data_IF_577359544186
#
_entry.id   IF_577359544186
#
_cell.length_a   1.000
_cell.length_b   1.000
_cell.length_c   1.000
_cell.angle_alpha   90.00
_cell.angle_beta   90.00
_cell.angle_gamma   90.00
#
_symmetry.space_group_name_H-M   'P 1'
#
loop_
_entity.id
_entity.type
_entity.pdbx_description
1 polymer ?
#
# COMPACT_ATOMS: atom_id res chain seq x y z
N UNK A 1 13.81 -17.65 -13.83
CA UNK A 1 12.77 -17.73 -14.26
C UNK A 1 11.47 -16.17 -13.70
N UNK A 2 11.43 -15.54 -13.97
CA UNK A 2 10.48 -14.36 -13.15
C UNK A 2 8.99 -15.40 -13.08
N UNK A 3 8.50 -15.22 -11.99
CA UNK A 3 7.48 -15.74 -11.52
C UNK A 3 6.29 -14.22 -12.08
N UNK A 4 5.44 -14.74 -12.71
CA UNK A 4 4.39 -13.61 -13.52
C UNK A 4 3.48 -13.23 -12.06
N UNK A 5 3.81 -11.83 -11.70
CA UNK A 5 2.68 -11.48 -10.80
C UNK A 5 1.30 -11.11 -11.19
N UNK A 6 0.65 -12.26 -10.81
CA UNK A 6 -1.26 -11.99 -11.44
C UNK A 6 -1.98 -11.42 -10.41
N UNK A 7 -2.58 -10.41 -11.06
CA UNK A 7 -3.94 -10.10 -10.38
C UNK A 7 -4.38 -10.66 -9.87
N UNK A 8 -4.68 -12.33 -10.01
CA UNK A 8 -5.45 -12.97 -9.27
C UNK A 8 -5.01 -13.39 -7.83
N UNK A 9 -3.26 -13.55 -7.54
CA UNK A 9 -2.69 -13.77 -6.57
C UNK A 9 -2.83 -12.62 -5.62
N UNK A 10 -2.67 -11.12 -6.22
CA UNK A 10 -2.89 -9.92 -5.13
C UNK A 10 -4.63 -9.65 -4.58
N UNK A 11 -5.52 -10.39 -5.88
CA UNK A 11 -6.95 -10.40 -4.96
C UNK A 11 -7.06 -11.64 -3.94
N UNK A 12 -6.31 -12.66 -4.09
CA UNK A 12 -6.31 -13.75 -3.05
C UNK A 12 -5.78 -13.10 -1.89
N UNK A 13 -4.87 -13.18 -2.03
CA UNK A 13 -4.25 -12.41 -0.62
C UNK A 13 -4.86 -11.16 0.18
N UNK A 14 -5.11 -10.48 -1.34
CA UNK A 14 -6.23 -9.31 -0.41
C UNK A 14 -7.54 -9.97 0.17
N UNK A 15 -7.91 -10.71 -0.63
CA UNK A 15 -9.11 -11.04 0.61
C UNK A 15 -9.21 -11.66 1.45
N UNK A 16 -7.65 -12.11 1.93
CA UNK A 16 -7.55 -12.95 3.62
C UNK A 16 -6.94 -11.46 4.32
N UNK A 17 -6.53 -10.58 3.94
CA UNK A 17 -6.22 -9.44 5.31
C UNK A 17 -6.45 -8.21 4.27
N UNK A 18 -6.58 -7.58 3.01
CA UNK A 18 -6.70 -6.64 3.07
C UNK A 18 -7.89 -6.04 1.78
N UNK A 19 -8.10 -7.30 1.15
CA UNK A 19 -9.52 -7.23 0.53
C UNK A 19 -10.53 -7.30 1.20
N UNK A 20 -10.50 -7.93 2.22
CA UNK A 20 -12.10 -7.86 2.70
C UNK A 20 -12.50 -6.36 3.90
N UNK A 21 -11.21 -5.23 3.37
CA UNK A 21 -11.86 -3.70 3.76
C UNK A 21 -12.53 -2.81 2.72
N UNK A 22 -12.74 -3.81 1.74
CA UNK A 22 -13.51 -2.56 0.30
C UNK A 22 -14.57 -3.51 -0.08
N UNK A 23 -15.10 -4.77 0.50
CA UNK A 23 -16.40 -5.32 -0.03
C UNK A 23 -17.33 -5.16 0.72
N UNK A 24 -17.55 -5.35 1.93
CA UNK A 24 -18.89 -5.05 2.96
C UNK A 24 -18.96 -3.80 3.07
N UNK A 25 -19.62 -3.31 1.75
CA UNK A 25 -20.53 -2.17 2.09
C UNK A 25 -21.70 -2.93 1.98
N UNK A 26 -22.15 -2.99 3.09
CA UNK A 26 -24.04 -2.81 3.27
C UNK A 26 -24.62 -3.42 2.20
N UNK A 27 -24.72 -4.75 2.08
CA UNK A 27 -26.27 -5.19 1.45
C UNK A 27 -26.95 -5.72 2.63
N UNK A 28 -28.21 -4.98 3.21
CA UNK A 28 -29.04 -5.38 4.23
C UNK A 28 -29.94 -6.63 3.88
N UNK A 29 -29.46 -7.80 4.07
CA UNK A 29 -30.61 -8.92 4.16
C UNK A 29 -31.17 -9.05 5.50
N UNK A 30 -32.64 -8.72 5.88
CA UNK A 30 -33.18 -8.96 7.02
C UNK A 30 -33.22 -10.25 7.13
N UNK A 31 -32.29 -10.40 8.44
CA UNK A 31 -32.99 -11.68 9.65
C UNK A 31 -31.92 -11.96 10.46
N UNK A 32 -32.26 -11.72 12.26
CA UNK A 32 -31.73 -12.08 13.42
C UNK A 32 -30.53 -10.47 14.06
N UNK A 33 -31.07 -10.40 15.22
CA UNK A 33 -30.46 -9.56 16.54
C UNK A 33 -29.17 -10.03 16.26
N UNK A 34 -28.46 -9.19 15.52
CA UNK A 34 -26.81 -9.20 16.13
C UNK A 34 -26.23 -7.71 17.12
N UNK A 35 -25.39 -8.47 17.69
CA UNK A 35 -25.26 -7.88 19.22
C UNK A 35 -24.59 -6.62 17.74
N UNK A 36 -24.37 -5.78 18.50
CA UNK A 36 -24.03 -4.23 18.20
C UNK A 36 -22.18 -4.29 17.74
N UNK A 37 -21.87 -4.80 16.79
CA UNK A 37 -20.59 -4.82 16.41
C UNK A 37 -19.92 -3.80 15.84
N UNK A 38 -19.92 -2.88 16.02
CA UNK A 38 -19.73 -1.65 14.85
C UNK A 38 -18.58 -2.06 13.76
N UNK A 39 -19.70 -1.42 12.77
CA UNK A 39 -18.79 -1.99 11.88
C UNK A 39 -17.09 -1.27 11.71
N UNK A 40 -16.89 -0.12 12.56
CA UNK A 40 -15.70 0.44 12.55
C UNK A 40 -14.87 -0.27 13.73
N UNK A 41 -15.40 -1.04 14.80
CA UNK A 41 -14.40 -1.68 15.58
C UNK A 41 -13.32 -2.69 14.35
N UNK A 42 -13.95 -3.15 13.68
CA UNK A 42 -13.18 -4.46 12.66
C UNK A 42 -12.00 -3.54 11.77
N UNK A 43 -12.32 -1.94 11.70
CA UNK A 43 -11.01 -1.47 11.22
C UNK A 43 -10.04 -0.95 12.14
N UNK A 44 -10.05 -0.79 13.49
CA UNK A 44 -9.82 -0.43 14.49
C UNK A 44 -9.02 -1.53 15.38
N UNK A 45 -9.31 -2.53 14.91
CA UNK A 45 -8.94 -3.97 15.83
C UNK A 45 -7.26 -4.12 15.20
N UNK A 46 -6.19 -4.18 16.24
CA UNK A 46 -5.07 -3.84 16.42
C UNK A 46 -4.93 -5.45 15.88
N UNK A 47 -4.17 -5.66 14.33
CA UNK A 47 -3.75 -6.86 13.65
C UNK A 47 -3.31 -8.12 15.63
N UNK A 48 -3.48 -9.73 14.65
CA UNK A 48 -2.77 -10.14 15.73
C UNK A 48 -1.21 -10.33 15.53
N UNK A 49 -0.36 -10.36 16.98
CA UNK A 49 1.12 -10.85 16.32
C UNK A 49 1.40 -11.62 15.53
N UNK A 50 2.34 -11.18 14.70
CA UNK A 50 2.87 -11.62 13.56
C UNK A 50 3.33 -13.03 13.40
N UNK A 51 2.99 -13.81 12.51
CA UNK A 51 2.92 -15.58 12.70
C UNK A 51 4.07 -16.14 12.07
N UNK A 52 5.01 -15.06 11.30
CA UNK A 52 6.00 -15.56 10.91
C UNK A 52 7.24 -14.88 11.34
N UNK A 53 8.34 -15.25 11.13
CA UNK A 53 9.97 -14.88 11.56
C UNK A 53 10.57 -13.64 10.27
N UNK A 54 10.01 -13.88 9.63
CA UNK A 54 9.86 -13.17 8.01
C UNK A 54 9.37 -11.24 8.66
N UNK A 55 10.72 -11.18 8.13
CA UNK A 55 10.87 -9.19 8.82
C UNK A 55 11.65 -8.34 7.37
N UNK A 56 10.84 -7.61 6.86
CA UNK A 56 11.14 -6.71 5.71
C UNK A 56 11.48 -5.51 6.67
N UNK A 57 12.15 -4.52 6.31
CA UNK A 57 12.74 -3.09 6.35
C UNK A 57 11.48 -2.14 6.27
N UNK A 58 11.22 -1.00 6.84
CA UNK A 58 10.58 0.25 6.44
C UNK A 58 11.24 1.69 6.64
N UNK A 59 11.30 2.27 5.92
CA UNK A 59 11.99 3.44 5.84
C UNK A 59 10.96 4.65 5.58
N UNK A 60 10.80 5.80 6.65
CA UNK A 60 10.13 7.14 6.09
C UNK A 60 11.27 8.39 5.76
N UNK A 61 10.75 8.80 4.33
CA UNK A 61 11.88 9.56 3.94
C UNK A 61 11.24 10.81 2.77
N UNK A 62 11.73 11.83 2.26
CA UNK A 62 11.20 12.59 1.77
C UNK A 62 11.24 12.53 -0.43
N UNK A 63 10.67 12.63 -0.85
CA UNK A 63 10.93 12.87 -2.49
C UNK A 63 10.57 14.55 -2.39
N UNK A 64 11.07 15.40 -3.85
CA UNK A 64 11.19 16.34 -4.06
C UNK A 64 10.03 16.11 -5.46
N UNK A 65 9.15 16.97 -5.34
CA UNK A 65 7.88 16.94 -6.51
C UNK A 65 8.30 17.89 -7.46
N UNK A 66 8.46 18.30 -8.81
CA UNK A 66 8.73 19.25 -9.63
C UNK A 66 7.24 19.48 -10.03
N UNK A 67 6.38 19.08 -9.99
CA UNK A 67 4.65 19.33 -10.20
C UNK A 67 4.51 20.23 -8.67
N UNK A 68 4.42 19.72 -7.67
CA UNK A 68 4.33 20.58 -6.21
C UNK A 68 5.60 21.64 -5.97
N UNK A 69 6.41 21.36 -6.52
CA UNK A 69 7.46 22.80 -6.50
C UNK A 69 7.59 22.18 -4.31
N UNK A 70 7.94 20.94 -3.97
CA UNK A 70 8.40 21.15 -2.86
C UNK A 70 8.58 19.50 -2.34
N UNK A 71 9.21 19.40 -1.32
CA UNK A 71 9.18 18.26 -0.20
C UNK A 71 8.07 17.26 0.02
N UNK A 72 8.37 16.21 -0.01
CA UNK A 72 6.66 15.37 -0.03
C UNK A 72 7.14 14.12 0.59
N UNK A 73 6.37 13.94 1.53
CA UNK A 73 6.59 12.74 2.39
C UNK A 73 6.09 11.15 1.72
N UNK A 74 6.80 10.82 1.76
CA UNK A 74 6.52 8.89 1.79
C UNK A 74 7.25 7.82 2.56
N UNK A 75 6.60 6.91 2.65
CA UNK A 75 7.43 5.73 3.77
C UNK A 75 7.67 4.35 2.39
N UNK A 76 8.79 3.64 2.58
CA UNK A 76 8.41 2.67 2.07
C UNK A 76 8.88 1.06 2.50
N UNK A 77 8.07 0.00 2.62
CA UNK A 77 8.42 -0.98 2.94
C UNK A 77 9.56 -1.78 2.09
N UNK A 78 10.72 -2.25 2.62
CA UNK A 78 11.27 -3.01 1.46
C UNK A 78 11.48 -4.88 2.01
N UNK A 79 11.43 -5.75 1.26
CA UNK A 79 11.18 -7.33 1.51
C UNK A 79 12.72 -7.59 2.20
N UNK A 80 12.76 -8.48 2.66
CA UNK A 80 13.92 -9.04 3.69
C UNK A 80 15.70 -9.20 2.63
N UNK A 81 14.95 -9.91 1.52
CA UNK A 81 15.74 -10.20 0.36
C UNK A 81 16.28 -8.50 -0.35
N UNK A 82 15.92 -7.47 0.28
CA UNK A 82 16.08 -6.58 -1.04
C UNK A 82 17.60 -6.01 -0.51
N UNK A 83 18.48 -6.09 -1.64
CA UNK A 83 19.87 -5.63 -1.77
C UNK A 83 19.55 -4.20 -2.55
N UNK A 84 19.96 -3.31 -2.17
CA UNK A 84 20.03 -2.08 -2.86
C UNK A 84 21.46 -2.65 -4.23
N UNK A 85 22.33 -3.11 -3.90
CA UNK A 85 23.57 -3.77 -4.91
C UNK A 85 23.46 -4.25 -5.85
N UNK A 86 22.21 -5.34 -5.58
CA UNK A 86 21.83 -6.17 -6.70
C UNK A 86 20.74 -6.05 -7.57
N UNK A 87 21.06 -4.97 -8.94
CA UNK A 87 20.74 -4.65 -10.15
C UNK A 87 19.62 -6.02 -10.84
N UNK A 88 20.16 -6.86 -10.49
CA UNK A 88 19.58 -8.31 -10.94
C UNK A 88 18.13 -8.85 -10.24
N UNK A 89 17.99 -8.44 -9.28
CA UNK A 89 16.76 -8.31 -8.70
C UNK A 89 16.15 -7.33 -8.55
N UNK A 90 14.72 -7.56 -9.14
CA UNK A 90 13.81 -6.50 -9.44
C UNK A 90 12.51 -7.00 -8.85
N UNK A 91 11.54 -6.14 -7.96
CA UNK A 91 10.30 -6.61 -6.76
C UNK A 91 9.47 -5.54 -7.66
N UNK A 92 8.28 -6.08 -7.78
CA UNK A 92 7.19 -5.36 -7.85
C UNK A 92 6.83 -4.42 -7.00
N UNK A 93 6.13 -3.38 -7.18
CA UNK A 93 6.06 -2.12 -6.22
C UNK A 93 4.21 -1.64 -6.11
N UNK A 94 3.66 -2.18 -4.77
CA UNK A 94 2.67 -1.27 -4.19
C UNK A 94 2.38 -0.45 -3.54
N UNK A 95 1.74 0.79 -4.52
CA UNK A 95 1.45 1.94 -3.64
C UNK A 95 -0.20 1.72 -2.94
N UNK A 96 0.76 2.22 -1.73
CA UNK A 96 -0.66 2.68 -1.03
C UNK A 96 -1.14 3.54 -0.42
N UNK A 97 -2.20 4.39 -0.65
CA UNK A 97 -3.11 5.51 -0.31
C UNK A 97 -3.97 5.32 0.84
N UNK A 98 -3.83 6.59 1.79
CA UNK A 98 -4.42 6.99 3.08
C UNK A 98 -6.04 7.50 2.84
N UNK A 99 -6.66 7.54 3.93
CA UNK A 99 -7.74 8.12 3.68
C UNK A 99 -7.58 9.29 3.68
N UNK A 100 -9.22 10.53 3.87
CA UNK A 100 -8.81 12.06 4.36
C UNK A 100 -8.85 12.20 5.97
N UNK A 101 -7.64 12.97 5.87
CA UNK A 101 -7.03 13.19 7.37
C UNK A 101 -5.98 12.69 7.73
N UNK A 102 -5.31 11.62 6.43
CA UNK A 102 -4.57 11.02 7.10
C UNK A 102 -3.10 11.41 6.07
N UNK A 103 -1.97 10.20 6.24
CA UNK A 103 -0.82 10.92 5.57
C UNK A 103 0.15 9.62 6.06
N UNK A 104 1.40 9.36 5.31
CA UNK A 104 1.64 8.04 4.88
C UNK A 104 2.25 6.97 5.78
N UNK A 105 1.97 7.67 7.06
CA UNK A 105 2.42 6.76 8.16
C UNK A 105 0.70 5.85 8.54
N UNK A 106 -0.36 6.34 8.22
CA UNK A 106 -1.65 5.79 8.48
C UNK A 106 -1.75 4.33 8.13
N UNK A 107 -1.54 3.80 7.25
CA UNK A 107 -1.37 2.55 6.84
C UNK A 107 -0.22 1.35 7.53
N UNK A 108 1.11 1.62 7.98
CA UNK A 108 2.16 1.38 9.03
C UNK A 108 1.36 1.83 10.33
N UNK A 109 1.21 2.83 10.97
CA UNK A 109 0.80 2.68 12.54
C UNK A 109 -0.90 2.08 12.73
N UNK A 110 -1.56 2.15 12.15
CA UNK A 110 -3.06 2.10 12.45
C UNK A 110 -3.67 0.64 12.05
N UNK A 111 -3.08 0.19 10.44
CA UNK A 111 -3.32 -1.16 9.59
C UNK A 111 -1.86 -2.11 9.94
N UNK A 112 -1.10 -1.85 10.86
CA UNK A 112 -0.08 -2.68 10.63
C UNK A 112 0.16 -3.49 9.37
N UNK A 113 -0.05 -2.90 8.03
CA UNK A 113 0.47 -2.97 6.94
C UNK A 113 1.52 -3.48 6.90
N UNK A 114 2.70 -3.22 7.42
CA UNK A 114 4.08 -4.11 7.45
C UNK A 114 4.69 -5.07 7.70
N UNK A 115 3.36 -5.54 9.16
CA UNK A 115 3.50 -6.98 9.62
C UNK A 115 2.31 -7.96 8.67
N UNK A 116 1.43 -7.71 8.08
CA UNK A 116 0.45 -8.16 7.20
C UNK A 116 1.25 -8.25 5.90
N UNK A 117 2.18 -7.31 5.04
CA UNK A 117 3.17 -7.78 4.48
C UNK A 117 4.49 -9.05 4.36
N UNK A 118 4.67 -9.18 5.87
CA UNK A 118 5.59 -9.89 6.56
C UNK A 118 4.78 -11.26 7.00
N UNK A 119 3.96 -11.41 7.04
CA UNK A 119 2.94 -12.80 7.39
C UNK A 119 2.47 -13.16 5.84
N UNK A 120 2.41 -12.53 4.85
CA UNK A 120 1.74 -13.30 3.25
C UNK A 120 3.00 -12.92 2.79
N UNK A 121 3.91 -12.39 2.86
CA UNK A 121 5.31 -13.13 2.03
C UNK A 121 6.12 -14.27 3.15
N UNK A 122 6.40 -14.09 4.10
CA UNK A 122 6.79 -15.40 4.73
C UNK A 122 5.80 -16.88 4.65
N UNK A 123 4.76 -16.63 4.38
CA UNK A 123 3.79 -17.76 4.16
C UNK A 123 3.66 -18.08 2.41
N UNK A 124 4.17 -17.20 1.79
CA UNK A 124 4.56 -17.49 0.51
C UNK A 124 3.08 -17.20 -0.67
N UNK A 125 2.05 -16.69 0.65
CA UNK A 125 1.19 -16.29 -0.23
C UNK A 125 0.85 -14.92 -1.12
N UNK A 126 1.98 -14.13 -0.91
CA UNK A 126 2.28 -12.84 -1.42
C UNK A 126 3.79 -13.14 -2.07
N UNK A 127 4.52 -12.80 -2.98
CA UNK A 127 5.63 -12.67 -3.64
C UNK A 127 6.20 -11.79 -3.05
N UNK A 128 8.06 -11.70 -2.61
CA UNK A 128 8.79 -10.36 -2.47
C UNK A 128 8.42 -9.07 -2.97
N UNK A 129 7.94 -8.47 -2.54
CA UNK A 129 7.65 -6.92 -3.24
C UNK A 129 8.24 -5.94 -2.06
N UNK A 130 8.43 -4.88 -2.78
CA UNK A 130 7.97 -3.21 -2.30
C UNK A 130 7.09 -2.41 -1.71
N UNK A 131 6.85 -1.70 -0.80
CA UNK A 131 5.44 -1.06 -0.75
C UNK A 131 5.65 -0.03 -0.16
N UNK A 132 5.02 0.88 -1.46
CA UNK A 132 5.05 2.34 -1.07
C UNK A 132 3.70 3.15 -0.53
N UNK A 133 3.84 4.07 0.92
CA UNK A 133 2.81 4.57 1.30
C UNK A 133 2.82 5.78 1.03
N UNK A 134 2.26 6.73 -0.16
CA UNK A 134 2.19 7.76 -0.51
C UNK A 134 1.54 9.06 0.74
N UNK A 135 2.06 10.04 0.84
CA UNK A 135 1.36 11.49 1.54
C UNK A 135 0.82 11.56 0.53
N UNK A 136 -0.49 11.78 0.15
CA UNK A 136 -1.38 12.28 -0.62
C UNK A 136 -2.10 13.70 -0.13
N UNK A 137 -1.83 14.12 1.01
CA UNK A 137 -2.79 15.30 1.69
C UNK A 137 -3.95 14.92 1.71
N UNK A 138 -5.19 15.49 1.46
CA UNK A 138 -6.84 15.58 1.30
C UNK A 138 -7.08 16.05 0.06
N UNK A 139 -6.02 15.76 -1.17
CA UNK A 139 -5.86 15.96 -2.37
C UNK A 139 -7.37 14.95 -3.17
N UNK A 140 -8.06 13.62 -2.11
CA UNK A 140 -8.54 12.64 -2.85
C UNK A 140 -7.36 11.76 -4.37
N UNK A 141 -6.06 11.93 -4.44
CA UNK A 141 -5.05 11.85 -5.37
C UNK A 141 -5.54 12.64 -6.71
N UNK A 142 -6.43 13.27 -7.15
CA UNK A 142 -6.21 13.65 -8.65
C UNK A 142 -6.00 15.50 -8.17
N UNK A 143 -5.59 15.76 -9.20
CA UNK A 143 -5.11 17.49 -9.86
C UNK A 143 -6.57 18.42 -9.48
N UNK A 144 -6.20 18.84 -8.07
CA UNK A 144 -7.48 19.89 -8.04
C UNK A 144 -6.97 21.21 -8.03
N UNK A 145 -7.40 22.22 -7.51
CA UNK A 145 -6.81 23.75 -7.73
C UNK A 145 -5.84 23.91 -6.81
N UNK A 146 -4.55 24.32 -7.14
CA UNK A 146 -3.82 24.34 -6.38
C UNK A 146 -2.62 22.82 -5.57
N UNK A 147 -3.20 21.99 -5.89
CA UNK A 147 -2.65 20.49 -5.98
C UNK A 147 -2.42 19.52 -7.03
N UNK A 148 -1.53 19.50 -7.71
CA UNK A 148 -2.23 18.60 -9.09
C UNK A 148 -1.21 17.15 -8.60
N UNK A 149 -2.34 16.62 -7.50
CA UNK A 149 -1.19 15.30 -6.69
C UNK A 149 -1.62 14.33 -7.60
N UNK A 150 -2.52 13.43 -8.69
CA UNK A 150 -2.21 12.93 -9.89
C UNK A 150 -1.13 12.77 -10.66
N UNK A 151 -0.93 14.12 -11.24
CA UNK A 151 0.56 14.43 -12.10
C UNK A 151 2.01 14.30 -11.29
N UNK A 152 1.80 14.53 -9.74
CA UNK A 152 2.89 14.37 -9.08
C UNK A 152 2.97 13.01 -8.85
N UNK A 153 2.66 12.49 -8.25
CA UNK A 153 2.31 11.15 -8.35
C UNK A 153 2.82 9.90 -9.76
N UNK A 154 2.29 10.22 -10.62
CA UNK A 154 2.97 9.67 -11.83
C UNK A 154 3.95 10.10 -12.38
N UNK A 155 4.11 11.30 -12.51
CA UNK A 155 5.43 12.23 -13.29
C UNK A 155 6.69 11.94 -12.75
N UNK A 156 6.13 12.05 -11.30
CA UNK A 156 7.36 12.91 -10.66
C UNK A 156 7.87 11.56 -9.40
N UNK A 157 6.64 10.77 -8.58
CA UNK A 157 6.97 9.84 -7.29
C UNK A 157 7.46 8.65 -8.08
N UNK A 158 6.36 8.13 -8.74
CA UNK A 158 6.83 6.72 -9.54
C UNK A 158 8.25 6.72 -10.29
N UNK A 159 8.69 7.81 -11.31
CA UNK A 159 9.71 7.70 -11.32
C UNK A 159 10.99 7.37 -10.48
N UNK A 160 11.18 8.39 -9.58
CA UNK A 160 11.92 8.61 -8.43
C UNK A 160 11.77 7.40 -7.60
N UNK A 161 10.74 6.91 -7.32
CA UNK A 161 10.77 5.36 -6.69
C UNK A 161 11.67 4.25 -7.78
N UNK A 162 10.78 4.22 -9.35
CA UNK A 162 11.60 3.42 -9.92
C UNK A 162 13.69 3.97 -10.39
N UNK A 163 14.19 5.30 -10.22
CA UNK A 163 15.01 5.45 -9.76
C UNK A 163 15.68 4.69 -8.70
N UNK A 164 15.16 5.03 -7.51
CA UNK A 164 15.63 4.83 -6.25
C UNK A 164 15.52 3.46 -6.01
N UNK A 165 14.80 2.22 -6.50
CA UNK A 165 14.61 1.42 -5.46
C UNK A 165 15.25 0.29 -7.06
N UNK A 166 14.94 -1.32 -6.65
CA UNK A 166 15.37 -2.34 -7.09
C UNK A 166 13.51 -2.78 -8.10
N UNK A 167 12.85 -1.84 -8.49
CA UNK A 167 11.56 -2.01 -9.34
C UNK A 167 11.32 -2.85 -10.35
N UNK A 168 10.76 -3.69 -10.95
CA UNK A 168 10.07 -4.12 -12.39
C UNK A 168 9.41 -2.90 -12.29
N UNK A 169 10.56 -1.78 -13.35
CA UNK A 169 9.84 -0.05 -13.71
C UNK A 169 8.85 -0.40 -14.46
N UNK A 170 7.95 -1.62 -14.93
CA UNK A 170 6.40 -1.56 -16.17
C UNK A 170 4.82 -1.74 -15.41
N UNK A 171 4.23 -1.31 -16.02
CA UNK A 171 2.88 -1.21 -15.65
C UNK A 171 2.37 -2.79 -15.15
N UNK A 172 3.04 -3.64 -15.42
CA UNK A 172 2.33 -5.12 -14.78
C UNK A 172 3.59 -5.73 -13.69
N UNK A 173 4.82 -4.00 -13.43
CA UNK A 173 5.00 -4.60 -12.07
C UNK A 173 4.75 -3.74 -10.97
N UNK A 174 3.47 -2.73 -11.16
CA UNK A 174 2.56 -2.07 -10.43
C UNK A 174 1.36 -2.38 -10.01
N UNK A 175 0.99 -1.99 -8.60
CA UNK A 175 -0.33 -2.21 -7.65
C UNK A 175 -0.35 -1.18 -6.94
N UNK A 176 -1.46 -0.36 -7.39
CA UNK A 176 -2.33 0.87 -6.66
C UNK A 176 -3.56 0.39 -5.61
N UNK A 177 -2.95 0.47 -4.70
CA UNK A 177 -4.45 0.38 -3.62
C UNK A 177 -4.41 1.78 -2.51
N UNK A 178 -5.64 2.23 -1.95
CA UNK A 178 -5.94 2.38 -1.24
C UNK A 178 -7.30 2.15 -0.08
N UNK A 179 -7.54 2.99 1.03
CA UNK A 179 -8.71 3.37 1.63
C UNK A 179 -9.47 4.85 1.85
N UNK A 180 -10.57 4.38 1.31
CA UNK A 180 -11.58 5.62 1.71
C UNK A 180 -11.12 7.15 0.55
N UNK A 181 -10.90 8.15 1.03
CA UNK A 181 -9.87 8.57 -0.35
C UNK A 181 -9.17 8.36 -1.44
N UNK A 182 -8.49 6.92 -0.60
CA UNK A 182 -7.41 6.49 -1.58
C UNK A 182 -7.92 5.27 -1.98
N UNK A 183 -8.91 4.75 -1.58
CA UNK A 183 -9.95 3.82 -2.84
C UNK A 183 -10.56 4.57 -3.58
N UNK A 184 -10.82 5.63 -3.72
CA UNK A 184 -11.15 6.94 -4.67
C UNK A 184 -10.60 7.38 -5.58
N UNK A 185 -9.42 7.67 -5.37
CA UNK A 185 -8.00 8.01 -6.27
C UNK A 185 -7.18 7.25 -7.11
#
# INVERSE_FOLDING_TARGET
>A
MATKFSRKTFLKAGAAGLGMMALNVCTASAAAPQEDANCLDFLFKKQKTPKTTYAGTRKTLFWYSETLKQDCNYSVYLPASYDENNKAQAYPVIYLMHGVGGHQLNMIERFSTPDILNDLIGSGELPECIAVFIDGYNSFYYDGPGLAMETAIIHDLIPFIDKTYNTLASKEGRIIGGISMGGYG
#
